data_IF_283645388531
#
_entry.id   IF_283645388531
#
_cell.length_a   1.000
_cell.length_b   1.000
_cell.length_c   1.000
_cell.angle_alpha   90.00
_cell.angle_beta   90.00
_cell.angle_gamma   90.00
#
_symmetry.space_group_name_H-M   'P 1'
#
loop_
_entity.id
_entity.type
_entity.pdbx_description
1 polymer ?
#
# COMPACT_ATOMS: atom_id res chain seq x y z
N UNK A 1 -8.51 18.71 -32.34
CA UNK A 1 -7.86 17.46 -33.21
C UNK A 1 -6.42 17.71 -33.10
N UNK A 2 -6.41 16.43 -32.42
CA UNK A 2 -4.66 16.05 -31.50
C UNK A 2 -4.89 14.74 -31.62
N UNK A 3 -4.21 14.19 -32.72
CA UNK A 3 -4.10 12.44 -32.95
C UNK A 3 -2.66 11.93 -32.13
N UNK A 4 -2.96 10.91 -31.83
CA UNK A 4 -1.53 10.35 -30.76
C UNK A 4 -1.04 9.03 -31.47
N UNK A 5 -0.04 9.19 -32.30
CA UNK A 5 0.24 8.19 -33.47
C UNK A 5 1.05 6.94 -32.15
N UNK A 6 0.16 6.10 -32.08
CA UNK A 6 0.47 4.79 -31.31
C UNK A 6 1.38 4.04 -32.31
N UNK A 7 2.70 3.57 -32.32
CA UNK A 7 3.88 2.61 -32.53
C UNK A 7 3.07 1.24 -32.48
N UNK A 8 2.58 1.22 -34.08
CA UNK A 8 1.86 0.08 -34.28
C UNK A 8 2.47 -1.04 -34.09
N UNK A 9 2.62 -2.49 -33.31
CA UNK A 9 2.37 -3.66 -33.45
C UNK A 9 0.95 -3.95 -33.67
N UNK A 10 1.28 -4.03 -34.92
CA UNK A 10 0.23 -5.13 -35.90
C UNK A 10 -0.27 -6.27 -34.98
N UNK A 11 -1.55 -6.58 -34.81
CA UNK A 11 -1.75 -7.84 -34.32
C UNK A 11 -2.02 -8.91 -35.65
N UNK A 12 -1.17 -9.97 -35.66
CA UNK A 12 -1.72 -10.96 -36.78
C UNK A 12 -3.21 -11.66 -36.63
N UNK A 13 -3.92 -11.39 -37.23
CA UNK A 13 -5.59 -11.60 -37.22
C UNK A 13 -5.57 -13.06 -37.45
N UNK A 14 -4.91 -13.82 -36.83
CA UNK A 14 -5.10 -15.68 -36.37
C UNK A 14 -4.56 -15.77 -35.04
N UNK A 15 -4.63 -14.75 -33.86
CA UNK A 15 -4.68 -15.45 -32.72
C UNK A 15 -5.58 -15.70 -32.40
N UNK A 16 -6.02 -17.25 -31.64
CA UNK A 16 -7.36 -17.48 -31.09
C UNK A 16 -7.64 -16.92 -29.98
N UNK A 17 -9.30 -16.45 -29.91
CA UNK A 17 -9.84 -15.37 -28.10
C UNK A 17 -9.65 -15.74 -27.28
N UNK A 18 -9.34 -17.26 -27.34
CA UNK A 18 -8.65 -17.47 -25.96
C UNK A 18 -7.25 -17.48 -25.43
N UNK A 19 -6.82 -17.22 -26.66
CA UNK A 19 -5.33 -17.03 -25.82
C UNK A 19 -5.10 -15.09 -25.43
N UNK A 20 -5.66 -14.23 -26.01
CA UNK A 20 -5.79 -13.03 -25.19
C UNK A 20 -6.80 -13.15 -23.65
N UNK A 21 -7.47 -14.07 -23.69
CA UNK A 21 -8.02 -14.26 -22.07
C UNK A 21 -7.41 -14.47 -21.34
N UNK A 22 -6.71 -15.56 -21.88
CA UNK A 22 -5.27 -16.14 -20.76
C UNK A 22 -4.53 -14.95 -20.62
N UNK A 23 -4.02 -14.03 -21.74
CA UNK A 23 -3.47 -13.19 -20.88
C UNK A 23 -3.34 -12.18 -20.04
N UNK A 24 -4.88 -11.47 -20.15
CA UNK A 24 -5.48 -11.37 -19.25
C UNK A 24 -6.08 -11.16 -17.82
N UNK A 25 -5.99 -12.71 -17.86
CA UNK A 25 -6.80 -13.17 -16.29
C UNK A 25 -5.35 -13.69 -15.82
N UNK A 26 -4.19 -13.89 -16.35
CA UNK A 26 -2.58 -13.91 -15.49
C UNK A 26 -2.45 -12.39 -15.31
N UNK A 27 -2.26 -11.51 -16.50
CA UNK A 27 -2.15 -10.12 -15.67
C UNK A 27 -3.01 -9.82 -14.32
N UNK A 28 -4.33 -10.15 -14.35
CA UNK A 28 -5.09 -9.23 -13.07
C UNK A 28 -4.31 -10.02 -12.14
N UNK A 29 -4.11 -11.26 -11.85
CA UNK A 29 -3.90 -11.89 -10.96
C UNK A 29 -2.56 -11.27 -10.20
N UNK A 30 -1.45 -11.05 -11.32
CA UNK A 30 -0.33 -10.59 -10.94
C UNK A 30 -0.47 -9.11 -9.88
N UNK A 31 -1.02 -8.38 -10.58
CA UNK A 31 -1.37 -6.92 -10.15
C UNK A 31 -2.14 -6.98 -9.22
N UNK A 32 -3.15 -8.08 -8.58
CA UNK A 32 -3.82 -8.07 -7.78
C UNK A 32 -2.79 -8.37 -6.21
N UNK A 33 -2.11 -8.94 -7.17
CA UNK A 33 -0.86 -9.74 -6.02
C UNK A 33 0.06 -8.85 -5.69
N UNK A 34 0.80 -7.89 -6.56
CA UNK A 34 1.38 -6.33 -6.06
C UNK A 34 1.21 -5.75 -5.98
N UNK A 35 -0.37 -5.02 -5.79
CA UNK A 35 -0.98 -4.37 -5.03
C UNK A 35 -1.21 -4.98 -3.74
N UNK A 36 -1.76 -5.95 -3.97
CA UNK A 36 -1.50 -6.49 -2.02
C UNK A 36 -0.05 -6.70 -1.07
N UNK A 37 0.91 -6.89 -2.05
CA UNK A 37 2.45 -6.53 -1.57
C UNK A 37 2.49 -4.96 -1.18
N UNK A 38 1.80 -4.16 -2.14
CA UNK A 38 2.29 -2.91 -1.76
C UNK A 38 1.45 -2.35 -0.43
N UNK A 39 0.43 -2.73 -0.45
CA UNK A 39 -0.43 -2.47 0.88
C UNK A 39 -0.12 -3.33 2.00
N UNK A 40 0.67 -4.31 1.62
CA UNK A 40 0.89 -5.45 2.98
C UNK A 40 1.97 -4.37 4.08
N UNK A 41 2.73 -3.98 3.17
CA UNK A 41 3.55 -2.03 3.03
C UNK A 41 2.58 -1.96 4.65
N UNK A 42 1.38 -0.85 4.50
CA UNK A 42 0.80 -0.17 5.99
C UNK A 42 0.54 -1.70 6.82
N UNK A 43 0.01 -2.56 6.88
CA UNK A 43 0.28 -3.13 7.69
C UNK A 43 0.87 -2.75 9.29
N UNK A 44 1.98 -3.09 8.79
CA UNK A 44 2.66 -1.95 10.00
C UNK A 44 2.62 -0.95 10.43
N UNK A 45 1.68 -0.53 9.99
CA UNK A 45 0.90 0.89 10.83
C UNK A 45 -0.61 0.35 11.32
N UNK A 46 -1.17 -1.04 11.04
CA UNK A 46 -1.95 -1.06 11.84
C UNK A 46 -3.00 -1.31 13.03
N UNK A 47 -1.70 -1.02 13.95
CA UNK A 47 -1.63 -1.19 15.67
C UNK A 47 -2.47 0.41 15.61
N UNK A 48 -2.33 1.43 15.14
CA UNK A 48 -2.67 2.33 14.95
C UNK A 48 -4.45 3.01 14.66
N UNK A 49 -4.86 1.87 14.07
CA UNK A 49 -6.12 2.07 13.19
C UNK A 49 -7.09 1.12 13.92
N UNK A 50 -6.52 0.08 14.18
CA UNK A 50 -7.35 -1.44 15.04
C UNK A 50 -8.56 -1.16 16.52
N UNK A 51 -7.15 -0.46 17.33
CA UNK A 51 -7.26 -0.20 18.64
C UNK A 51 -7.98 0.64 18.75
N UNK A 52 -8.73 1.69 19.50
CA UNK A 52 -9.50 2.62 20.11
C UNK A 52 -8.50 3.12 20.52
N UNK A 53 -7.91 4.43 20.39
CA UNK A 53 -7.15 5.18 21.34
C UNK A 53 -7.10 5.23 22.94
N UNK A 54 -8.31 5.43 23.11
CA UNK A 54 -8.78 5.47 24.56
C UNK A 54 -8.23 3.99 25.41
N UNK A 55 -9.10 2.68 24.68
CA UNK A 55 -8.73 1.40 24.84
C UNK A 55 -6.89 1.65 25.01
N UNK A 56 -6.20 2.22 24.28
CA UNK A 56 -5.17 1.89 24.40
C UNK A 56 -3.83 2.57 25.11
N UNK A 57 -4.71 3.98 25.74
CA UNK A 57 -4.22 4.62 27.11
C UNK A 57 -4.75 4.20 28.14
N UNK A 58 -6.14 3.41 28.25
CA UNK A 58 -6.34 3.01 29.42
C UNK A 58 -5.33 1.82 30.09
N UNK A 59 -5.22 0.95 28.48
CA UNK A 59 -4.36 -0.05 28.65
C UNK A 59 -2.57 -0.18 29.03
N UNK A 60 -2.29 0.79 28.53
CA UNK A 60 -0.95 1.75 28.92
C UNK A 60 -1.12 2.12 30.50
N UNK A 61 -1.62 2.99 31.33
CA UNK A 61 -2.28 3.29 32.27
C UNK A 61 -1.97 1.77 33.31
N UNK A 62 -3.06 1.28 32.79
CA UNK A 62 -2.97 0.31 34.11
C UNK A 62 -1.85 -0.67 33.97
N UNK A 63 -0.90 -0.64 33.16
CA UNK A 63 0.46 -1.28 32.78
C UNK A 63 1.39 -0.52 33.74
N UNK A 64 0.97 0.27 34.94
CA UNK A 64 1.60 0.72 36.09
C UNK A 64 3.11 1.66 35.26
N UNK A 65 3.17 2.37 34.26
CA UNK A 65 4.13 2.55 33.19
C UNK A 65 4.97 3.46 33.91
N UNK A 66 6.23 3.70 34.32
CA UNK A 66 7.16 4.67 34.79
C UNK A 66 7.16 5.73 33.87
N UNK A 67 8.22 7.41 34.16
CA UNK A 67 7.71 8.71 33.73
C UNK A 67 8.78 8.04 32.83
N UNK A 68 9.90 7.59 32.35
CA UNK A 68 10.86 7.16 31.02
C UNK A 68 10.10 6.22 30.37
N UNK A 69 9.15 5.61 30.70
CA UNK A 69 8.75 4.72 30.05
C UNK A 69 7.57 5.75 28.95
N UNK A 70 6.61 6.51 29.66
CA UNK A 70 5.98 7.27 29.14
C UNK A 70 6.46 8.40 28.08
N UNK A 71 8.30 8.82 28.37
CA UNK A 71 8.99 9.31 27.31
C UNK A 71 9.55 8.52 26.16
N UNK A 72 9.82 7.47 26.76
CA UNK A 72 9.87 6.60 25.39
C UNK A 72 8.74 6.45 24.27
N UNK A 73 7.30 6.11 24.89
CA UNK A 73 6.44 5.77 23.88
C UNK A 73 6.23 7.27 23.73
N UNK A 74 6.44 8.42 24.10
CA UNK A 74 5.79 9.64 23.18
C UNK A 74 6.62 9.89 22.19
N UNK A 75 8.06 9.51 22.61
CA UNK A 75 9.38 9.78 21.27
C UNK A 75 8.98 8.26 20.11
N UNK A 76 8.45 6.95 20.55
CA UNK A 76 8.42 6.17 19.58
C UNK A 76 7.40 6.72 18.58
N UNK A 77 6.41 7.54 18.50
CA UNK A 77 4.87 8.21 18.64
C UNK A 77 5.55 9.16 17.38
N UNK A 78 6.10 9.80 17.79
CA UNK A 78 7.32 11.06 17.00
C UNK A 78 7.57 10.81 16.33
N UNK A 79 8.86 9.68 15.66
CA UNK A 79 9.34 9.20 15.08
C UNK A 79 8.84 8.26 14.04
N UNK A 80 7.32 7.97 14.81
CA UNK A 80 6.34 7.22 13.74
C UNK A 80 5.56 8.34 12.92
N UNK A 81 5.58 9.38 13.50
CA UNK A 81 5.15 10.50 12.71
C UNK A 81 5.62 10.58 11.54
N UNK A 82 6.91 10.86 11.48
CA UNK A 82 8.32 11.27 11.20
C UNK A 82 8.33 10.20 9.73
N UNK A 83 8.34 8.82 10.12
CA UNK A 83 8.29 8.06 8.99
C UNK A 83 7.29 7.84 8.24
N UNK A 84 5.47 8.00 8.65
CA UNK A 84 4.39 8.07 7.70
C UNK A 84 4.64 9.38 6.78
N UNK A 85 5.27 10.65 7.44
CA UNK A 85 5.53 11.83 6.66
C UNK A 85 6.17 11.52 5.57
N UNK A 86 7.52 10.36 5.77
CA UNK A 86 8.17 9.83 4.68
C UNK A 86 7.90 9.26 3.42
N UNK A 87 7.06 7.91 4.07
CA UNK A 87 6.43 7.37 3.03
C UNK A 87 5.87 8.17 1.47
N UNK A 88 6.40 7.50 0.64
CA UNK A 88 6.21 8.08 -0.92
C UNK A 88 4.95 8.64 -1.36
N UNK A 89 4.07 9.18 -1.91
CA UNK A 89 2.44 9.57 -1.98
C UNK A 89 2.09 9.05 -3.04
N UNK A 90 3.61 8.53 -3.95
CA UNK A 90 2.93 7.53 -5.28
C UNK A 90 3.60 6.70 -5.42
N UNK A 91 2.92 5.25 -5.24
CA UNK A 91 3.19 3.93 -5.69
C UNK A 91 2.90 3.37 -6.93
N UNK A 92 3.96 3.18 -8.33
CA UNK A 92 3.70 2.38 -9.16
C UNK A 92 4.07 1.10 -9.48
N UNK A 93 2.97 0.71 -9.07
CA UNK A 93 2.29 -1.28 -9.31
C UNK A 93 2.12 -1.65 -10.97
N UNK A 94 2.96 -2.14 -11.50
CA UNK A 94 3.11 -2.49 -12.96
C UNK A 94 2.98 -1.16 -13.48
N UNK A 95 1.44 -1.25 -14.13
CA UNK A 95 1.30 -0.20 -15.09
C UNK A 95 0.22 1.08 -14.35
N UNK A 96 0.13 0.59 -12.99
CA UNK A 96 -0.73 1.50 -12.20
C UNK A 96 -0.03 2.33 -11.45
N UNK A 97 -0.34 3.80 -11.16
CA UNK A 97 -0.13 4.74 -10.20
C UNK A 97 -1.18 4.83 -9.24
N UNK A 98 -0.79 4.06 -8.10
CA UNK A 98 -1.17 4.59 -7.19
C UNK A 98 -0.92 5.67 -5.79
N UNK A 99 -2.06 6.73 -5.79
CA UNK A 99 -1.78 7.84 -5.14
C UNK A 99 -2.41 7.21 -3.54
N UNK A 100 -1.49 7.74 -2.37
CA UNK A 100 -1.98 7.52 -1.19
C UNK A 100 -1.88 8.80 -0.35
#
# INVERSE_FOLDING_TARGET
MFGVSSLGLLPDARSPPLLNFLYSSGTNYVLHYELHETFGTWEKYHHLWRIEKETAIRDFIASSPSLQDYDKTLKSYVLLDKKIRAEPSRYRVGAFLVNT
#
